data_IF_982063817943
#
_entry.id   IF_982063817943
#
_cell.length_a   1.000
_cell.length_b   1.000
_cell.length_c   1.000
_cell.angle_alpha   90.00
_cell.angle_beta   90.00
_cell.angle_gamma   90.00
#
_symmetry.space_group_name_H-M   'P 1'
#
loop_
_entity.id
_entity.type
_entity.pdbx_description
1 polymer ?
#
# COMPACT_ATOMS: atom_id res chain seq x y z
N UNK A 1 1.32 -52.81 2.16
CA UNK A 1 2.35 -52.03 2.52
C UNK A 1 2.43 -50.52 2.40
N UNK A 2 2.74 -50.03 3.59
CA UNK A 2 2.21 -48.93 4.35
C UNK A 2 2.15 -48.12 3.88
N UNK A 3 1.00 -47.11 3.96
CA UNK A 3 0.44 -45.38 3.81
C UNK A 3 1.22 -45.12 4.89
N UNK A 4 1.50 -43.51 4.82
CA UNK A 4 1.67 -42.67 5.80
C UNK A 4 1.88 -41.59 5.70
N UNK A 5 0.67 -41.11 6.49
CA UNK A 5 -0.08 -39.47 6.56
C UNK A 5 0.84 -38.78 7.40
N UNK A 6 0.88 -37.80 7.17
CA UNK A 6 1.78 -37.05 7.65
C UNK A 6 0.62 -35.75 8.41
N UNK A 7 0.44 -36.02 9.59
CA UNK A 7 -0.70 -34.65 10.00
C UNK A 7 -0.14 -33.46 9.82
N UNK A 8 -1.45 -32.37 9.42
CA UNK A 8 -1.38 -31.17 9.65
C UNK A 8 -1.66 -30.48 10.83
N UNK A 9 -0.35 -29.73 11.10
CA UNK A 9 -0.70 -29.38 12.91
C UNK A 9 -1.63 -27.88 12.42
N UNK A 10 -2.60 -27.76 13.44
CA UNK A 10 -3.48 -26.53 13.86
C UNK A 10 -2.69 -25.00 14.29
N UNK A 11 -2.29 -24.51 13.65
CA UNK A 11 -2.44 -22.86 14.34
C UNK A 11 -3.87 -22.72 14.82
N UNK A 12 -3.73 -22.57 16.52
CA UNK A 12 -4.58 -21.69 16.89
C UNK A 12 -4.71 -20.33 17.22
N UNK A 13 -5.66 -20.14 16.68
CA UNK A 13 -6.18 -18.67 16.68
C UNK A 13 -6.83 -17.88 17.73
N UNK A 14 -5.94 -16.86 18.30
CA UNK A 14 -6.22 -15.93 19.30
C UNK A 14 -6.83 -14.32 19.10
N UNK A 15 -8.14 -14.69 19.58
CA UNK A 15 -8.29 -13.02 19.54
C UNK A 15 -8.28 -13.14 21.26
N UNK A 16 -8.45 -11.78 21.33
CA UNK A 16 -9.93 -11.39 21.86
C UNK A 16 -9.91 -9.66 21.88
N UNK A 17 -11.39 -9.32 22.25
CA UNK A 17 -12.14 -7.90 22.44
C UNK A 17 -12.06 -7.00 22.37
N UNK A 18 -12.97 -6.17 21.54
CA UNK A 18 -13.78 -5.03 21.76
C UNK A 18 -13.77 -4.53 23.18
N UNK A 19 -13.66 -3.38 22.92
CA UNK A 19 -14.43 -2.88 24.02
C UNK A 19 -14.11 -0.91 23.64
N UNK A 20 -15.37 -0.03 23.93
CA UNK A 20 -15.52 1.34 24.35
C UNK A 20 -14.94 2.64 23.22
N UNK A 21 -15.67 3.16 22.56
CA UNK A 21 -16.08 4.58 22.68
C UNK A 21 -15.72 5.55 23.36
N UNK A 22 -15.01 6.49 23.65
CA UNK A 22 -14.98 7.66 24.81
C UNK A 22 -15.14 9.29 24.23
N UNK A 23 -16.28 9.49 23.62
CA UNK A 23 -17.03 10.65 23.62
C UNK A 23 -16.46 11.42 24.64
N UNK A 24 -15.57 12.72 24.27
CA UNK A 24 -15.71 14.17 24.92
C UNK A 24 -15.53 15.03 24.57
N UNK A 25 -17.07 15.74 24.85
CA UNK A 25 -17.28 16.82 24.47
C UNK A 25 -16.51 17.91 25.78
N UNK A 26 -15.78 18.80 25.37
CA UNK A 26 -15.91 20.55 26.33
C UNK A 26 -15.59 21.61 25.70
N UNK A 27 -16.48 22.44 25.33
CA UNK A 27 -16.26 23.82 24.81
C UNK A 27 -16.11 24.24 26.15
N UNK A 28 -14.78 26.04 25.76
CA UNK A 28 -14.19 26.96 26.78
C UNK A 28 -14.12 27.44 25.88
N UNK A 29 -14.55 28.84 25.80
CA UNK A 29 -14.59 30.80 25.89
C UNK A 29 -15.15 30.97 26.72
N UNK A 30 -14.94 32.05 27.47
CA UNK A 30 -14.50 33.13 27.24
C UNK A 30 -13.41 33.71 28.23
N UNK A 31 -12.74 34.94 28.16
CA UNK A 31 -13.32 36.57 28.15
C UNK A 31 -12.48 37.50 27.79
N UNK A 32 -12.72 38.67 27.63
CA UNK A 32 -12.01 40.10 27.14
C UNK A 32 -11.34 40.29 28.27
N UNK A 33 -9.64 40.61 28.92
CA UNK A 33 -9.66 41.17 29.88
C UNK A 33 -9.12 43.06 28.86
N UNK A 34 -9.50 44.13 28.84
CA UNK A 34 -9.37 45.14 28.52
C UNK A 34 -7.92 45.80 29.28
N UNK A 35 -6.41 46.27 28.87
CA UNK A 35 -5.87 47.12 30.10
C UNK A 35 -5.14 48.09 28.76
N UNK A 36 -5.61 49.07 28.75
CA UNK A 36 -5.12 50.37 28.14
C UNK A 36 -3.64 49.99 28.71
N UNK A 37 -2.08 50.70 27.72
CA UNK A 37 -1.44 51.13 27.89
C UNK A 37 -1.16 52.12 26.76
N UNK A 38 -0.82 53.38 27.33
CA UNK A 38 -0.70 54.94 26.69
C UNK A 38 0.45 54.56 25.51
N UNK A 39 0.21 55.63 24.51
CA UNK A 39 1.62 55.23 23.58
C UNK A 39 2.43 56.27 23.55
N UNK A 40 3.63 56.38 23.38
CA UNK A 40 4.91 57.16 23.46
C UNK A 40 5.21 57.26 22.01
N UNK A 41 5.13 58.23 21.17
CA UNK A 41 5.35 58.55 20.12
C UNK A 41 6.63 59.00 19.79
N UNK A 42 7.68 58.19 19.22
CA UNK A 42 9.14 58.64 18.75
C UNK A 42 9.05 58.35 17.32
N UNK A 43 9.41 59.35 16.64
CA UNK A 43 9.29 59.48 15.31
C UNK A 43 10.97 59.82 15.12
N UNK A 44 11.21 58.48 13.79
CA UNK A 44 12.18 59.05 12.93
C UNK A 44 11.61 57.86 11.14
N UNK A 45 11.93 58.54 10.29
CA UNK A 45 11.63 57.63 9.30
C UNK A 45 13.18 57.07 8.79
N UNK A 46 13.36 55.79 8.55
CA UNK A 46 14.30 55.25 7.73
C UNK A 46 12.98 53.81 6.75
N UNK A 47 13.45 54.63 5.60
CA UNK A 47 12.64 54.07 4.38
C UNK A 47 13.55 52.48 4.01
N UNK A 48 13.66 51.49 4.90
CA UNK A 48 14.35 50.31 4.54
C UNK A 48 13.83 49.52 3.27
N UNK A 49 13.90 49.15 2.02
CA UNK A 49 13.85 48.93 1.23
C UNK A 49 13.35 47.42 1.61
N UNK A 50 11.83 46.92 0.84
CA UNK A 50 11.46 45.63 0.80
C UNK A 50 12.51 44.75 -0.02
N UNK A 51 12.82 43.72 0.91
CA UNK A 51 13.56 42.80 0.20
C UNK A 51 12.79 41.51 0.92
N UNK A 52 11.95 40.59 0.31
CA UNK A 52 11.42 39.57 0.24
C UNK A 52 11.91 38.07 1.05
N UNK A 53 12.05 38.40 2.49
CA UNK A 53 12.30 37.02 2.70
C UNK A 53 10.68 35.97 3.01
N UNK A 54 11.00 35.82 1.82
CA UNK A 54 10.25 34.53 0.87
C UNK A 54 11.03 33.10 1.60
N UNK A 55 10.89 32.93 3.16
CA UNK A 55 11.47 31.59 3.55
C UNK A 55 10.54 30.93 3.16
N UNK A 56 10.88 30.22 1.75
CA UNK A 56 10.16 29.24 0.97
C UNK A 56 9.92 28.20 2.37
N UNK A 57 8.62 27.55 2.38
CA UNK A 57 8.50 26.28 3.19
C UNK A 57 9.00 25.78 2.58
N UNK A 58 10.24 24.70 2.91
CA UNK A 58 10.42 23.71 2.01
C UNK A 58 9.18 22.51 2.37
N UNK A 59 8.63 22.77 0.74
CA UNK A 59 7.01 22.03 1.39
C UNK A 59 7.38 20.35 2.05
N UNK A 60 7.28 19.49 2.94
CA UNK A 60 7.78 18.44 2.88
C UNK A 60 7.27 17.88 1.58
N UNK A 61 7.77 16.75 0.87
CA UNK A 61 7.54 16.20 -0.39
C UNK A 61 6.09 15.64 0.53
N UNK A 62 5.07 15.50 -0.28
CA UNK A 62 3.73 14.64 0.43
C UNK A 62 3.98 13.24 0.34
N UNK A 63 3.61 12.75 2.16
CA UNK A 63 4.16 11.80 2.38
C UNK A 63 3.10 10.64 1.93
N UNK A 64 3.59 9.62 1.06
CA UNK A 64 3.00 8.96 0.31
C UNK A 64 2.31 7.24 1.24
N UNK A 65 1.05 7.61 0.59
CA UNK A 65 0.14 6.64 1.75
C UNK A 65 0.36 4.84 0.37
N UNK A 66 0.97 3.97 1.03
CA UNK A 66 0.89 3.11 0.43
C UNK A 66 0.48 1.79 1.62
N UNK A 67 -0.19 0.84 0.18
CA UNK A 67 -0.73 -0.41 0.71
C UNK A 67 0.06 -1.34 0.78
N UNK A 68 0.47 -2.22 1.93
CA UNK A 68 1.26 -3.22 1.90
C UNK A 68 1.30 -4.27 1.60
N UNK A 69 -0.20 -4.67 1.49
CA UNK A 69 -0.56 -5.91 0.88
C UNK A 69 -1.66 -6.11 0.11
N UNK A 70 -1.32 -6.30 -1.12
CA UNK A 70 -2.39 -6.29 -2.27
C UNK A 70 -2.00 -7.67 -2.94
N UNK A 71 -3.65 -8.33 -3.58
CA UNK A 71 -3.69 -9.47 -4.46
C UNK A 71 -4.54 -8.97 -5.51
N UNK A 72 -3.69 -8.92 -6.50
CA UNK A 72 -3.66 -8.79 -7.95
C UNK A 72 -4.45 -10.00 -8.58
N UNK A 73 -5.30 -10.78 -9.29
CA UNK A 73 -6.08 -11.88 -10.10
C UNK A 73 -7.00 -11.45 -11.48
N UNK A 74 -6.36 -12.12 -12.53
CA UNK A 74 -7.13 -11.79 -13.63
C UNK A 74 -8.45 -11.82 -13.70
N UNK A 75 -8.89 -11.22 -14.21
CA UNK A 75 -10.74 -11.32 -15.08
C UNK A 75 -10.61 -12.80 -15.26
N UNK A 76 -12.31 -12.99 -15.46
CA UNK A 76 -12.63 -14.06 -15.86
C UNK A 76 -12.18 -14.33 -17.52
N UNK A 77 -12.06 -13.45 -18.53
CA UNK A 77 -11.90 -13.07 -19.63
C UNK A 77 -10.47 -13.66 -19.91
N UNK A 78 -9.34 -12.83 -18.93
CA UNK A 78 -8.16 -12.70 -18.80
C UNK A 78 -7.97 -14.28 -18.41
N UNK A 79 -8.41 -14.87 -17.56
CA UNK A 79 -8.26 -16.16 -17.26
C UNK A 79 -8.41 -17.54 -17.97
N UNK A 80 -9.16 -16.70 -18.87
CA UNK A 80 -9.72 -18.29 -20.14
C UNK A 80 -8.65 -17.92 -21.19
N UNK A 81 -7.99 -16.86 -21.64
CA UNK A 81 -6.78 -16.40 -22.64
C UNK A 81 -5.69 -16.35 -22.41
N UNK A 82 -5.18 -15.88 -21.20
CA UNK A 82 -3.40 -15.84 -20.52
C UNK A 82 -2.99 -16.36 -19.36
N UNK A 83 -4.26 -15.87 -18.20
CA UNK A 83 -3.29 -16.10 -16.79
C UNK A 83 -4.68 -16.95 -16.53
N UNK A 84 -4.73 -17.95 -16.37
CA UNK A 84 -5.67 -19.42 -16.22
C UNK A 84 -5.65 -19.08 -14.38
N UNK A 85 -6.66 -18.89 -13.89
CA UNK A 85 -6.34 -19.90 -12.04
C UNK A 85 -5.84 -21.50 -12.19
N UNK A 86 -5.24 -21.44 -11.15
CA UNK A 86 -4.79 -22.80 -10.28
C UNK A 86 -6.56 -23.32 -10.01
N UNK A 87 -6.69 -24.44 -10.58
CA UNK A 87 -7.49 -25.70 -10.42
C UNK A 87 -8.16 -25.17 -8.74
N UNK A 88 -9.33 -24.71 -8.30
CA UNK A 88 -9.77 -24.29 -7.23
C UNK A 88 -9.57 -23.28 -6.30
N UNK A 89 -8.53 -22.28 -6.92
CA UNK A 89 -8.33 -21.46 -6.38
C UNK A 89 -9.11 -19.86 -7.35
N UNK A 90 -10.20 -20.54 -7.84
CA UNK A 90 -10.88 -19.12 -8.57
C UNK A 90 -11.91 -18.02 -7.66
N UNK A 91 -11.37 -17.00 -8.17
CA UNK A 91 -11.69 -16.08 -7.01
C UNK A 91 -13.47 -15.82 -6.99
N UNK A 92 -13.69 -15.34 -6.23
CA UNK A 92 -15.32 -14.92 -6.18
C UNK A 92 -15.51 -13.70 -5.79
N UNK A 93 -14.78 -12.50 -6.07
CA UNK A 93 -14.80 -11.03 -5.98
C UNK A 93 -13.73 -11.10 -7.31
N UNK A 94 -14.25 -9.64 -7.31
CA UNK A 94 -12.95 -9.20 -8.48
C UNK A 94 -11.95 -8.11 -7.49
N UNK A 95 -10.94 -8.83 -8.13
CA UNK A 95 -9.15 -8.13 -7.94
C UNK A 95 -8.38 -8.02 -9.38
N UNK A 96 -8.86 -7.83 -10.29
CA UNK A 96 -8.63 -7.15 -11.38
C UNK A 96 -7.52 -5.76 -11.70
N UNK A 97 -6.73 -5.74 -12.50
CA UNK A 97 -5.66 -4.46 -12.23
C UNK A 97 -6.77 -3.23 -12.00
N UNK A 98 -7.53 -3.30 -13.09
CA UNK A 98 -8.19 -1.83 -13.77
C UNK A 98 -9.21 -1.49 -12.63
N UNK A 99 -9.67 -2.08 -12.05
CA UNK A 99 -10.48 -2.34 -10.83
C UNK A 99 -9.76 -1.34 -9.27
N UNK A 100 -8.29 -2.21 -9.05
CA UNK A 100 -7.68 -2.20 -8.20
C UNK A 100 -7.12 -0.63 -8.00
N UNK A 101 -6.61 -0.74 -9.29
CA UNK A 101 -6.26 1.65 -9.87
C UNK A 101 -7.55 2.34 -9.28
N UNK A 102 -9.06 1.73 -9.49
CA UNK A 102 -9.88 2.66 -9.20
C UNK A 102 -10.44 2.73 -7.73
N UNK A 103 -10.17 1.43 -7.12
CA UNK A 103 -10.24 1.81 -5.83
C UNK A 103 -8.91 2.25 -4.96
N UNK A 104 -7.91 2.42 -5.10
CA UNK A 104 -6.39 3.37 -5.20
C UNK A 104 -6.73 4.53 -5.12
N UNK A 105 -7.65 5.17 -6.35
CA UNK A 105 -7.44 6.41 -6.46
C UNK A 105 -8.79 7.24 -5.41
N UNK A 106 -9.89 6.38 -5.48
CA UNK A 106 -10.66 6.40 -4.71
C UNK A 106 -9.96 6.60 -2.79
N UNK A 107 -9.29 5.57 -2.63
CA UNK A 107 -9.05 5.79 -1.47
C UNK A 107 -7.96 6.37 -1.22
N UNK A 108 -7.09 7.29 -2.40
CA UNK A 108 -5.87 8.22 -2.32
C UNK A 108 -4.71 7.30 -1.56
N UNK A 109 -4.44 5.71 -2.26
CA UNK A 109 -3.36 5.21 -1.84
C UNK A 109 -2.56 5.65 -3.22
N UNK A 110 -1.26 6.01 -2.71
CA UNK A 110 0.12 6.26 -3.84
C UNK A 110 0.71 5.23 -4.81
N UNK A 111 0.08 4.10 -4.08
CA UNK A 111 0.80 2.72 -4.52
C UNK A 111 0.82 1.57 -3.78
N UNK A 112 1.04 0.26 -3.98
CA UNK A 112 0.88 -0.80 -3.07
C UNK A 112 1.74 -1.90 -3.43
N UNK A 113 2.62 -2.88 -2.80
CA UNK A 113 3.04 -3.80 -2.81
C UNK A 113 1.79 -5.26 -3.07
N UNK A 114 2.30 -5.57 -4.03
CA UNK A 114 1.67 -6.65 -4.69
C UNK A 114 1.85 -8.19 -3.95
N UNK A 115 1.61 -8.57 -3.26
CA UNK A 115 1.87 -10.42 -2.89
C UNK A 115 1.37 -10.77 -3.84
N UNK A 116 2.17 -11.99 -4.46
CA UNK A 116 2.14 -13.07 -5.26
C UNK A 116 0.38 -13.75 -4.83
N UNK A 117 -0.85 -13.71 -5.58
CA UNK A 117 -1.96 -14.42 -5.30
C UNK A 117 -1.61 -15.89 -5.38
N UNK A 118 -2.56 -16.72 -4.43
CA UNK A 118 -2.34 -17.75 -4.46
C UNK A 118 -3.69 -18.40 -5.80
N UNK A 119 -4.73 -17.78 -6.24
CA UNK A 119 -5.04 -17.67 -7.43
C UNK A 119 -4.37 -18.06 -8.51
N UNK A 120 -3.20 -18.01 -9.04
CA UNK A 120 -2.31 -18.20 -9.79
C UNK A 120 -0.71 -19.03 -9.37
N UNK A 121 -1.10 -19.28 -8.22
CA UNK A 121 0.07 -19.67 -7.48
C UNK A 121 1.28 -19.80 -7.50
N UNK A 122 2.15 -20.61 -8.36
CA UNK A 122 3.52 -20.05 -8.90
C UNK A 122 3.92 -19.57 -10.29
N UNK A 123 2.61 -19.48 -11.17
CA UNK A 123 2.83 -18.58 -12.27
C UNK A 123 2.54 -16.79 -11.98
N UNK A 124 3.84 -15.94 -12.22
CA UNK A 124 4.13 -15.11 -11.81
C UNK A 124 3.26 -13.83 -13.09
N UNK A 125 3.35 -14.36 -14.01
CA UNK A 125 2.82 -13.75 -15.58
C UNK A 125 2.37 -12.80 -15.66
N UNK A 126 0.61 -12.90 -14.67
CA UNK A 126 -0.01 -11.43 -14.04
C UNK A 126 0.64 -10.89 -13.62
N UNK A 127 1.49 -11.21 -12.33
CA UNK A 127 2.06 -10.10 -11.84
C UNK A 127 2.93 -9.35 -12.22
N UNK A 128 3.76 -10.36 -13.06
CA UNK A 128 4.89 -9.30 -13.90
C UNK A 128 4.51 -8.62 -15.00
N UNK A 129 3.46 -8.28 -15.93
CA UNK A 129 2.74 -7.91 -16.86
C UNK A 129 1.89 -6.41 -16.07
N UNK A 130 1.37 -6.53 -14.38
CA UNK A 130 1.25 -5.60 -13.81
C UNK A 130 2.24 -4.53 -13.14
N UNK A 131 3.30 -5.36 -13.10
CA UNK A 131 4.23 -4.52 -12.22
C UNK A 131 4.75 -3.73 -13.73
N UNK A 132 5.29 -4.45 -14.84
CA UNK A 132 6.17 -3.56 -15.61
C UNK A 132 5.09 -2.62 -16.48
N UNK A 133 3.44 -2.94 -16.39
CA UNK A 133 2.65 -1.58 -16.88
C UNK A 133 2.34 -0.68 -16.22
N UNK A 134 2.73 -0.75 -14.42
CA UNK A 134 2.48 0.35 -14.01
C UNK A 134 3.46 0.96 -12.82
N UNK A 135 4.85 0.09 -12.81
CA UNK A 135 6.15 0.60 -11.96
C UNK A 135 6.05 1.57 -11.16
N UNK A 136 5.62 2.93 -11.20
CA UNK A 136 5.32 3.77 -10.24
C UNK A 136 4.26 3.48 -9.17
N UNK A 137 3.34 2.56 -9.56
CA UNK A 137 1.94 2.05 -8.82
C UNK A 137 2.71 0.90 -7.80
N UNK A 138 3.12 -0.26 -8.33
CA UNK A 138 3.02 -1.63 -7.88
C UNK A 138 4.57 -2.01 -7.43
N UNK A 139 5.05 -2.38 -6.30
CA UNK A 139 6.24 -3.20 -6.16
C UNK A 139 5.55 -4.60 -6.27
N UNK A 140 6.70 -5.73 -6.27
CA UNK A 140 6.06 -7.21 -5.84
C UNK A 140 7.19 -7.91 -5.01
N UNK A 141 5.93 -8.76 -4.46
CA UNK A 141 6.22 -9.60 -3.06
C UNK A 141 6.20 -11.36 -3.85
N UNK A 142 6.96 -11.85 -4.58
CA UNK A 142 6.77 -13.31 -5.42
C UNK A 142 6.76 -14.49 -4.31
N UNK A 143 5.75 -15.38 -4.66
CA UNK A 143 6.17 -16.60 -4.00
C UNK A 143 7.74 -17.57 -4.88
N UNK A 144 8.01 -17.94 -3.88
CA UNK A 144 9.26 -19.02 -4.39
C UNK A 144 8.47 -20.01 -4.11
N UNK A 145 8.59 -21.47 -5.23
CA UNK A 145 8.29 -22.77 -5.17
C UNK A 145 9.13 -23.41 -4.32
N UNK A 146 8.41 -24.09 -2.95
CA UNK A 146 8.64 -24.63 -2.22
C UNK A 146 9.52 -26.15 -2.09
N UNK A 147 9.16 -26.47 -3.64
CA UNK A 147 9.43 -28.31 -3.88
C UNK A 147 10.94 -28.39 -4.05
N UNK A 148 11.29 -30.00 -3.43
CA UNK A 148 12.23 -30.47 -3.04
C UNK A 148 13.03 -30.73 -4.59
N UNK A 149 12.99 -30.44 -5.82
CA UNK A 149 13.34 -30.62 -7.20
C UNK A 149 14.16 -29.91 -7.18
N UNK A 150 14.28 -28.73 -6.46
CA UNK A 150 15.20 -27.31 -6.77
C UNK A 150 14.83 -26.67 -8.01
N UNK A 151 13.58 -26.92 -8.81
CA UNK A 151 12.85 -25.56 -9.59
C UNK A 151 12.52 -24.46 -8.73
N UNK A 152 12.39 -24.31 -7.50
CA UNK A 152 11.93 -23.32 -7.18
C UNK A 152 13.24 -22.16 -7.17
N UNK A 153 14.22 -22.75 -6.61
CA UNK A 153 15.84 -22.15 -6.71
C UNK A 153 15.70 -21.62 -7.96
N UNK A 154 15.71 -21.73 -8.96
CA UNK A 154 15.77 -21.67 -10.50
C UNK A 154 15.02 -20.52 -10.71
N UNK A 155 13.48 -19.87 -10.13
CA UNK A 155 12.55 -19.97 -10.11
C UNK A 155 12.60 -18.35 -9.90
N UNK A 156 13.32 -18.87 -8.73
CA UNK A 156 13.66 -17.27 -7.68
C UNK A 156 14.77 -16.66 -8.87
N UNK A 157 15.94 -16.93 -8.58
CA UNK A 157 16.75 -16.44 -9.91
C UNK A 157 16.13 -15.51 -10.48
N UNK A 158 15.20 -16.01 -11.81
CA UNK A 158 14.84 -15.54 -12.72
C UNK A 158 13.87 -14.50 -12.18
N UNK A 159 13.22 -14.72 -11.23
CA UNK A 159 12.56 -13.44 -10.37
C UNK A 159 13.28 -12.60 -10.40
N UNK A 160 14.25 -12.54 -9.45
CA UNK A 160 15.12 -11.97 -8.76
C UNK A 160 15.98 -10.74 -10.12
N UNK A 161 16.43 -11.11 -11.22
CA UNK A 161 16.88 -11.04 -12.43
C UNK A 161 16.20 -10.19 -13.40
N UNK A 162 15.04 -10.65 -13.58
CA UNK A 162 14.15 -10.51 -14.95
C UNK A 162 13.20 -9.06 -14.78
N UNK A 163 12.40 -9.75 -13.63
CA UNK A 163 11.58 -8.80 -12.52
C UNK A 163 11.64 -7.66 -12.18
N UNK A 164 13.28 -7.39 -11.37
CA UNK A 164 13.76 -6.42 -10.98
C UNK A 164 14.03 -5.20 -12.16
N UNK A 165 14.47 -5.74 -13.12
CA UNK A 165 15.30 -5.00 -14.16
C UNK A 165 14.22 -3.64 -15.52
N UNK A 166 13.67 -3.22 -14.63
CA UNK A 166 12.63 -1.97 -15.37
C UNK A 166 12.91 -1.06 -14.66
#
# INVERSE_FOLDING_TARGET
MASSSAAAAPYRFLSPLATTSRTLLSSILPTPATTRRRLLLSSTPAICAAAMAASGKAGSAPCKVVDSHLHVWASPLQAAENYPFFPGQEPTLRGDVDFLLECMDEARVDGALIVQPINHMFDHSLVTSVLKKYPSKFIGCCLANPADDGSGIKQLEHLIVQVQSF
#
